data_IF_534070843534
#
_entry.id   IF_534070843534
#
_cell.length_a   1.000
_cell.length_b   1.000
_cell.length_c   1.000
_cell.angle_alpha   90.00
_cell.angle_beta   90.00
_cell.angle_gamma   90.00
#
_symmetry.space_group_name_H-M   'P 1'
#
loop_
_entity.id
_entity.type
_entity.pdbx_description
1 polymer ?
#
# COMPACT_ATOMS: atom_id res chain seq x y z
N UNK A 1 -27.71 5.20 12.07
CA UNK A 1 -26.90 4.19 12.68
C UNK A 1 -26.37 3.20 11.65
N UNK A 2 -27.22 2.87 11.13
CA UNK A 2 -26.64 1.69 10.11
C UNK A 2 -25.82 2.49 8.71
N UNK A 3 -26.80 3.80 8.31
CA UNK A 3 -26.07 4.99 7.46
C UNK A 3 -24.17 5.10 7.72
N UNK A 4 -24.14 5.40 9.03
CA UNK A 4 -22.71 5.48 9.86
C UNK A 4 -21.63 3.81 9.37
N UNK A 5 -22.48 2.94 9.46
CA UNK A 5 -21.57 1.74 9.85
C UNK A 5 -21.36 1.56 8.09
N UNK A 6 -22.35 1.75 7.42
CA UNK A 6 -21.84 1.51 5.84
C UNK A 6 -21.21 2.43 5.43
N UNK A 7 -20.91 4.00 5.54
CA UNK A 7 -19.97 4.92 5.81
C UNK A 7 -18.38 4.17 6.05
N UNK A 8 -18.00 4.16 7.18
CA UNK A 8 -16.97 3.46 7.46
C UNK A 8 -17.00 2.39 6.78
N UNK A 9 -17.13 1.12 6.63
CA UNK A 9 -17.51 0.19 5.95
C UNK A 9 -16.45 0.33 4.36
N UNK A 10 -17.54 0.99 3.94
CA UNK A 10 -17.38 0.86 2.14
C UNK A 10 -16.12 2.62 2.08
N UNK A 11 -16.10 3.27 3.17
CA UNK A 11 -15.19 4.25 3.70
C UNK A 11 -14.02 4.06 3.54
N UNK A 12 -13.51 2.70 4.13
CA UNK A 12 -12.12 2.27 4.63
C UNK A 12 -11.99 1.30 3.43
N UNK A 13 -13.00 0.04 2.78
CA UNK A 13 -12.23 -0.21 1.58
C UNK A 13 -12.34 0.33 0.40
N UNK A 14 -13.09 1.18 0.37
CA UNK A 14 -13.23 2.23 -1.00
C UNK A 14 -11.55 3.02 -1.16
N UNK A 15 -11.26 3.19 0.04
CA UNK A 15 -9.87 3.72 0.15
C UNK A 15 -8.70 2.66 0.44
N UNK A 16 -9.01 2.00 0.92
CA UNK A 16 -7.78 0.74 0.33
C UNK A 16 -7.67 0.16 -1.07
N UNK A 17 -8.47 0.14 -1.57
CA UNK A 17 -8.61 -0.22 -2.99
C UNK A 17 -8.74 0.81 -3.88
N UNK A 18 -8.55 2.09 -3.71
CA UNK A 18 -7.66 3.34 -4.14
C UNK A 18 -6.43 3.60 -3.88
N UNK A 19 -6.05 2.88 -2.64
CA UNK A 19 -4.35 2.72 -2.56
C UNK A 19 -3.79 1.57 -3.52
N UNK A 20 -4.77 0.51 -3.35
CA UNK A 20 -4.29 -0.59 -4.01
C UNK A 20 -3.93 -0.28 -5.64
N UNK A 21 -4.71 0.34 -6.19
CA UNK A 21 -4.84 0.77 -7.67
C UNK A 21 -3.94 1.87 -8.12
N UNK A 22 -3.82 2.66 -7.05
CA UNK A 22 -2.12 3.32 -7.31
C UNK A 22 -0.92 2.94 -7.01
N UNK A 23 -1.10 2.08 -6.07
CA UNK A 23 0.57 0.80 -6.27
C UNK A 23 0.82 0.10 -6.83
N UNK A 24 -0.48 -0.14 -7.77
CA UNK A 24 -0.37 -1.13 -8.63
C UNK A 24 0.19 -0.27 -10.36
N UNK A 25 -0.38 0.75 -10.30
CA UNK A 25 -0.29 1.89 -11.25
C UNK A 25 1.39 2.01 -11.89
N UNK A 26 1.43 2.83 -10.30
CA UNK A 26 3.25 3.37 -10.33
C UNK A 26 3.87 2.09 -10.67
N UNK A 27 3.82 0.88 -9.59
CA UNK A 27 4.59 -0.23 -9.83
C UNK A 27 5.10 -0.65 -11.59
N UNK A 28 3.71 -0.36 -12.50
CA UNK A 28 3.83 -0.64 -13.95
C UNK A 28 4.83 0.29 -14.59
N UNK A 29 4.44 1.41 -14.61
CA UNK A 29 5.04 2.61 -15.02
C UNK A 29 6.47 2.56 -14.63
N UNK A 30 7.21 2.18 -13.28
CA UNK A 30 8.19 2.23 -12.77
C UNK A 30 8.96 0.69 -13.30
N UNK A 31 7.99 -0.15 -13.62
CA UNK A 31 8.74 -1.73 -14.54
C UNK A 31 8.84 -1.04 -16.01
N UNK A 32 7.99 -0.33 -16.27
CA UNK A 32 7.99 0.33 -18.20
C UNK A 32 9.52 0.94 -17.87
N UNK A 33 9.53 1.46 -17.14
CA UNK A 33 10.67 3.00 -17.35
C UNK A 33 12.42 1.91 -17.35
N UNK A 34 11.84 1.19 -15.72
CA UNK A 34 13.82 0.72 -15.96
C UNK A 34 14.03 -0.11 -17.09
N UNK A 35 12.88 -0.99 -18.29
CA UNK A 35 13.29 -1.47 -19.46
C UNK A 35 13.52 -0.50 -20.16
N UNK A 36 13.51 0.86 -20.75
CA UNK A 36 13.98 1.69 -21.12
C UNK A 36 14.77 2.61 -21.04
N UNK A 37 14.96 2.91 -20.09
CA UNK A 37 16.01 3.84 -19.43
C UNK A 37 17.39 3.42 -19.76
N UNK A 38 18.60 3.86 -20.50
CA UNK A 38 19.76 4.14 -20.90
C UNK A 38 20.20 4.95 -20.07
N UNK A 39 21.18 3.92 -18.95
CA UNK A 39 21.69 3.95 -17.78
C UNK A 39 22.73 5.27 -17.86
N UNK A 40 23.51 4.83 -19.47
CA UNK A 40 24.90 5.75 -19.54
C UNK A 40 24.76 7.10 -20.02
N UNK A 41 23.27 7.89 -19.86
CA UNK A 41 23.35 9.23 -20.11
C UNK A 41 22.99 10.15 -18.49
N UNK A 42 23.10 9.55 -17.30
CA UNK A 42 23.27 9.76 -16.47
C UNK A 42 24.49 10.35 -16.18
N UNK A 43 25.33 11.57 -15.48
CA UNK A 43 26.15 12.21 -15.36
C UNK A 43 27.06 11.56 -13.51
N UNK A 44 26.12 11.31 -12.72
CA UNK A 44 26.08 10.91 -11.92
C UNK A 44 25.66 9.82 -11.19
N UNK A 45 26.16 9.06 -10.13
CA UNK A 45 25.55 7.52 -9.98
C UNK A 45 24.18 8.19 -8.84
N UNK A 46 24.51 9.58 -8.32
CA UNK A 46 23.28 10.12 -7.11
C UNK A 46 21.70 10.59 -8.51
N UNK A 47 22.13 11.05 -9.71
CA UNK A 47 21.19 11.69 -10.15
C UNK A 47 19.96 10.17 -11.16
N UNK A 48 21.18 9.40 -11.33
CA UNK A 48 20.53 8.16 -11.61
C UNK A 48 19.59 7.47 -10.60
N UNK A 49 20.38 7.36 -9.57
CA UNK A 49 19.61 7.09 -8.22
C UNK A 49 18.28 7.92 -7.91
N UNK A 50 18.30 9.67 -8.12
CA UNK A 50 17.28 10.04 -7.77
C UNK A 50 15.72 9.97 -9.02
N UNK A 51 16.54 9.78 -9.84
CA UNK A 51 15.38 9.22 -11.06
C UNK A 51 14.97 8.10 -10.87
N UNK A 52 15.62 6.76 -10.93
CA UNK A 52 14.85 5.30 -10.64
C UNK A 52 14.42 5.27 -9.06
N UNK A 53 14.32 6.12 -8.20
CA UNK A 53 13.33 5.57 -7.17
C UNK A 53 12.32 6.90 -7.02
N UNK A 54 12.40 7.57 -8.31
CA UNK A 54 11.08 8.28 -8.14
C UNK A 54 9.68 7.69 -8.43
N UNK A 55 8.59 7.94 -7.19
CA UNK A 55 7.30 7.06 -6.80
C UNK A 55 7.43 5.96 -6.07
N UNK A 56 8.63 5.55 -5.72
CA UNK A 56 9.04 4.27 -5.09
C UNK A 56 8.37 4.83 -3.34
N UNK A 57 8.50 6.12 -3.18
CA UNK A 57 8.27 6.27 -1.78
C UNK A 57 6.63 5.85 -1.52
N UNK A 58 5.84 6.04 -2.62
CA UNK A 58 4.65 6.27 -2.48
C UNK A 58 4.27 4.85 -2.29
N UNK A 59 4.70 3.88 -3.22
CA UNK A 59 4.69 2.56 -2.85
C UNK A 59 4.93 1.82 -1.58
N UNK A 60 6.54 2.48 -1.21
CA UNK A 60 6.36 1.97 0.21
C UNK A 60 5.58 2.69 1.45
N UNK A 61 5.25 3.75 1.37
CA UNK A 61 4.10 4.28 2.22
C UNK A 61 3.05 3.29 2.45
N UNK A 62 2.32 2.80 1.00
CA UNK A 62 0.72 2.36 0.65
C UNK A 62 1.12 1.05 1.54
N UNK A 63 2.07 0.63 1.32
CA UNK A 63 2.69 -1.06 1.77
C UNK A 63 3.03 -0.89 3.38
N UNK A 64 3.28 0.20 4.02
CA UNK A 64 3.53 0.20 5.51
C UNK A 64 1.93 0.81 6.40
N UNK A 65 1.25 1.39 5.37
CA UNK A 65 0.24 1.91 6.05
C UNK A 65 -1.10 1.63 5.98
N UNK A 66 -1.18 0.70 4.54
CA UNK A 66 -2.11 0.13 4.54
C UNK A 66 -3.03 -1.25 5.80
N UNK A 67 -2.13 -1.71 6.54
CA UNK A 67 -2.79 -2.80 7.22
C UNK A 67 -3.12 -1.85 8.63
N UNK A 68 -2.40 -0.68 8.72
CA UNK A 68 -3.20 0.13 10.06
C UNK A 68 -4.20 0.99 9.61
N UNK A 69 -4.17 1.30 8.50
CA UNK A 69 -5.98 1.42 7.85
C UNK A 69 -7.12 0.65 7.97
N UNK A 70 -6.45 -0.51 7.82
CA UNK A 70 -7.38 -1.97 7.58
C UNK A 70 -8.06 -2.00 9.94
N UNK A 71 -7.09 -2.15 10.26
CA UNK A 71 -7.14 -1.85 11.45
C UNK A 71 -7.63 -0.87 12.43
N UNK A 72 -7.70 0.40 11.94
CA UNK A 72 -8.72 1.36 12.19
C UNK A 72 -10.19 1.14 11.50
N UNK A 73 -10.28 0.24 10.66
CA UNK A 73 -11.67 -0.04 10.43
C UNK A 73 -11.98 -1.06 11.37
N UNK A 74 -11.31 -2.32 11.91
CA UNK A 74 -11.93 -2.81 12.63
C UNK A 74 -12.03 -2.06 13.78
N UNK A 75 -11.30 -1.13 14.36
CA UNK A 75 -11.62 -0.09 16.00
C UNK A 75 -12.72 0.17 15.82
N UNK A 76 -13.15 0.78 14.57
CA UNK A 76 -14.58 1.72 14.61
C UNK A 76 -15.43 0.60 14.14
N UNK A 77 -15.45 -0.51 13.72
CA UNK A 77 -16.45 -1.33 13.41
C UNK A 77 -16.82 -1.82 14.74
N UNK A 78 -15.93 -1.79 15.60
CA UNK A 78 -16.10 -2.49 16.98
C UNK A 78 -16.42 -1.56 17.77
N UNK A 79 -16.26 -0.38 18.05
CA UNK A 79 -16.82 0.58 18.47
C UNK A 79 -18.42 0.76 18.15
N UNK A 80 -18.79 0.87 16.73
CA UNK A 80 -19.82 0.85 16.55
C UNK A 80 -21.20 0.51 16.87
N UNK A 81 -20.40 -1.24 17.07
CA UNK A 81 -21.27 -2.11 17.69
C UNK A 81 -21.55 -2.22 18.95
N UNK A 82 -20.51 -1.98 19.84
CA UNK A 82 -20.66 -1.07 21.37
C UNK A 82 -21.72 -0.31 21.29
N UNK A 83 -21.62 0.77 20.81
CA UNK A 83 -22.47 2.14 20.74
C UNK A 83 -24.03 1.47 20.93
N UNK A 84 -24.40 0.90 19.74
CA UNK A 84 -25.49 0.68 19.40
C UNK A 84 -26.43 -0.40 20.40
N UNK A 85 -25.19 -1.35 21.04
CA UNK A 85 -25.99 -1.86 22.20
C UNK A 85 -26.17 -1.06 23.25
N UNK A 86 -25.29 -0.08 23.44
CA UNK A 86 -25.93 0.90 24.64
C UNK A 86 -26.63 1.74 24.58
N UNK A 87 -27.40 1.90 23.12
CA UNK A 87 -28.71 2.35 23.19
C UNK A 87 -30.16 1.25 23.12
N UNK A 88 -29.77 0.35 22.37
CA UNK A 88 -30.97 -0.53 21.88
C UNK A 88 -31.14 -1.33 24.00
N UNK A 89 -30.00 -1.03 24.66
CA UNK A 89 -30.71 -1.61 25.80
C UNK A 89 -30.93 -3.58 25.95
N UNK A 90 -31.13 -3.95 24.96
CA UNK A 90 -31.22 -5.53 24.85
C UNK A 90 -30.24 -5.74 24.39
N UNK A 91 -29.26 -6.85 24.76
CA UNK A 91 -27.81 -7.46 24.29
C UNK A 91 -28.46 -9.16 23.56
N UNK A 92 -28.67 -8.98 22.16
CA UNK A 92 -28.72 -9.95 20.59
C UNK A 92 -26.89 -9.67 20.73
N UNK A 93 -26.63 -11.41 21.41
CA UNK A 93 -25.64 -12.18 20.68
C UNK A 93 -25.43 -12.61 19.46
N UNK A 94 -26.21 -12.88 18.63
CA UNK A 94 -26.16 -12.96 17.61
C UNK A 94 -25.77 -11.56 16.56
N UNK A 95 -26.38 -10.24 16.78
CA UNK A 95 -25.78 -9.09 16.60
C UNK A 95 -24.57 -9.03 16.10
N UNK A 96 -24.15 -8.98 17.85
CA UNK A 96 -22.54 -8.46 17.74
C UNK A 96 -21.76 -9.42 17.45
N UNK A 97 -22.15 -10.65 17.19
CA UNK A 97 -21.16 -11.74 16.60
C UNK A 97 -20.73 -11.60 14.46
N UNK A 98 -22.05 -10.56 14.44
CA UNK A 98 -22.08 -10.49 13.17
C UNK A 98 -21.46 -8.98 12.99
N UNK A 99 -21.52 -8.16 13.65
CA UNK A 99 -20.96 -6.96 13.78
C UNK A 99 -19.39 -7.20 13.88
N UNK A 100 -19.00 -7.53 14.92
CA UNK A 100 -17.64 -8.26 14.73
C UNK A 100 -16.95 -8.97 13.84
N UNK A 101 -17.57 -9.63 13.08
CA UNK A 101 -17.11 -10.59 11.79
C UNK A 101 -17.05 -9.36 10.63
N UNK A 102 -17.85 -8.56 10.43
CA UNK A 102 -18.01 -7.15 9.41
C UNK A 102 -16.70 -6.72 9.71
N UNK A 103 -15.95 -6.07 11.06
CA UNK A 103 -15.15 -5.39 11.20
C UNK A 103 -13.71 -5.59 10.73
N UNK A 104 -13.58 -7.28 11.03
CA UNK A 104 -12.45 -8.04 10.49
C UNK A 104 -11.95 -8.22 9.35
N UNK A 105 -13.26 -7.97 8.03
CA UNK A 105 -13.18 -7.48 7.15
C UNK A 105 -11.90 -6.65 6.38
N UNK A 106 -11.97 -5.54 7.02
CA UNK A 106 -11.31 -4.18 7.14
C UNK A 106 -9.76 -4.62 6.98
N UNK A 107 -9.89 -5.45 7.98
CA UNK A 107 -8.03 -5.45 8.47
C UNK A 107 -7.96 -6.69 7.37
N UNK A 108 -8.32 -7.59 7.08
CA UNK A 108 -8.24 -8.65 6.15
C UNK A 108 -8.20 -8.05 4.34
N UNK A 109 -8.57 -6.99 4.01
CA UNK A 109 -8.58 -6.03 2.66
C UNK A 109 -7.24 -5.03 2.79
N UNK A 110 -7.30 -4.82 4.16
CA UNK A 110 -5.98 -4.23 4.31
C UNK A 110 -4.52 -4.77 4.30
N UNK A 111 -4.27 -5.70 4.70
CA UNK A 111 -3.54 -7.03 4.66
C UNK A 111 -3.22 -6.94 3.33
N UNK A 112 -4.40 -7.11 2.78
CA UNK A 112 -4.36 -7.29 0.83
C UNK A 112 -3.94 -6.82 0.44
N UNK A 113 -4.37 -5.01 0.38
CA UNK A 113 -3.34 -4.28 0.08
C UNK A 113 -1.57 -3.99 0.17
N UNK A 114 -1.38 -4.48 1.26
CA UNK A 114 -0.05 -4.03 2.07
C UNK A 114 0.94 -5.12 1.09
N UNK A 115 0.61 -6.19 1.57
CA UNK A 115 1.27 -7.48 1.04
C UNK A 115 1.93 -7.39 -0.70
N UNK A 116 1.16 -7.31 -1.51
CA UNK A 116 1.47 -6.90 -3.05
C UNK A 116 2.42 -5.39 -3.25
N UNK A 117 2.09 -4.68 -2.33
CA UNK A 117 2.38 -3.23 -2.04
C UNK A 117 4.01 -3.35 -1.90
N UNK A 118 4.39 -4.38 -0.53
CA UNK A 118 5.70 -4.43 0.12
C UNK A 118 6.62 -5.27 -1.43
N UNK A 119 5.75 -6.45 -1.13
CA UNK A 119 6.82 -6.82 -2.80
C UNK A 119 6.54 -6.46 -3.73
N UNK A 120 6.31 -5.47 -4.01
CA UNK A 120 6.02 -4.39 -5.38
C UNK A 120 7.86 -3.52 -5.04
N UNK A 121 7.04 -2.99 -3.84
CA UNK A 121 8.29 -1.95 -3.23
C UNK A 121 9.75 -2.33 -3.68
N UNK A 122 9.92 -3.42 -2.75
CA UNK A 122 11.32 -4.75 -3.19
C UNK A 122 11.64 -5.32 -3.87
N UNK A 123 10.81 -5.62 -4.89
CA UNK A 123 10.98 -5.69 -6.42
C UNK A 123 12.15 -4.82 -6.75
N UNK A 124 11.06 -3.48 -7.14
CA UNK A 124 11.52 -1.92 -8.25
C UNK A 124 12.96 -1.77 -7.27
N UNK A 125 13.34 -1.69 -5.89
CA UNK A 125 14.17 -1.34 -5.15
C UNK A 125 15.53 -1.75 -5.65
N UNK A 126 15.27 -3.28 -5.62
CA UNK A 126 16.22 -4.39 -6.31
C UNK A 126 16.60 -3.76 -7.48
N UNK A 127 15.87 -3.51 -8.49
CA UNK A 127 15.84 -3.11 -10.08
C UNK A 127 16.74 -1.55 -9.99
N UNK A 128 16.50 -0.74 -9.04
CA UNK A 128 17.11 0.47 -9.33
C UNK A 128 18.48 0.19 -8.65
N UNK A 129 19.11 -0.61 -7.44
CA UNK A 129 20.28 -1.48 -6.88
C UNK A 129 21.03 -1.62 -8.35
N UNK A 130 20.22 -2.75 -8.87
CA UNK A 130 21.17 -3.27 -10.31
C UNK A 130 21.32 -2.79 -11.30
N UNK A 131 20.71 -1.89 -11.48
CA UNK A 131 20.69 -0.41 -12.60
C UNK A 131 22.21 0.32 -12.02
N UNK A 132 21.96 0.89 -11.26
CA UNK A 132 23.30 1.60 -10.44
C UNK A 132 24.75 0.29 -10.88
N UNK A 133 24.32 -0.31 -10.41
CA UNK A 133 25.59 -1.42 -10.46
C UNK A 133 26.58 -1.43 -11.87
N UNK A 134 25.01 -1.29 -12.76
CA UNK A 134 25.18 -1.87 -14.26
C UNK A 134 26.19 0.11 -15.09
N UNK A 135 25.33 0.50 -14.04
CA UNK A 135 26.02 1.94 -14.27
C UNK A 135 27.50 2.18 -14.30
N UNK A 136 27.77 2.10 -12.89
CA UNK A 136 29.27 1.65 -12.51
C UNK A 136 30.34 1.05 -12.98
N UNK A 137 30.06 -0.56 -13.45
CA UNK A 137 30.47 -1.26 -14.32
C UNK A 137 30.72 -0.44 -16.02
N UNK A 138 29.81 0.18 -16.70
CA UNK A 138 30.05 0.94 -17.72
C UNK A 138 31.15 2.05 -17.70
N UNK A 139 30.90 2.98 -16.50
CA UNK A 139 31.74 4.35 -16.35
C UNK A 139 33.18 3.85 -15.90
N UNK A 140 32.79 2.99 -15.30
CA UNK A 140 34.47 2.41 -14.55
C UNK A 140 35.33 2.02 -15.64
N UNK A 141 34.58 1.26 -16.68
CA UNK A 141 35.54 0.99 -18.17
C UNK A 141 35.55 1.83 -18.80
N UNK A 142 35.00 2.94 -19.05
CA UNK A 142 35.20 4.01 -19.72
C UNK A 142 37.06 5.00 -19.13
N UNK A 143 37.54 4.55 -18.38
CA UNK A 143 38.35 5.29 -17.25
C UNK A 143 39.25 4.65 -17.40
N UNK A 144 39.98 3.97 -18.36
CA UNK A 144 40.79 2.99 -18.65
C UNK A 144 41.22 3.04 -20.09
#
# INVERSE_FOLDING_TARGET
MEYLKLIIDYGIIGFLLFLSVVSIAIAIERIGYYKKVDVLKFSSPKELEADLTKGLYIIATIGANAPYIGLLGTVLGIMLTFYTIGQEGLIDSKKIMVGLALALKATAVGLFVAIPSVALYNYLLRRVKEKIALWEVKNGRKGI
#
